data_IF_027631996399
#
_entry.id   IF_027631996399
#
_cell.length_a   1.000
_cell.length_b   1.000
_cell.length_c   1.000
_cell.angle_alpha   90.00
_cell.angle_beta   90.00
_cell.angle_gamma   90.00
#
_symmetry.space_group_name_H-M   'P 1'
#
loop_
_entity.id
_entity.type
_entity.pdbx_description
1 polymer ?
#
# COMPACT_ATOMS: atom_id res chain seq x y z
N UNK A 1 -72.37 -13.03 36.62
CA UNK A 1 -71.58 -11.64 35.84
C UNK A 1 -70.32 -11.37 36.03
N UNK A 2 -69.28 -12.14 35.88
CA UNK A 2 -67.79 -11.72 36.46
C UNK A 2 -67.30 -11.18 35.56
N UNK A 3 -67.12 -9.96 35.43
CA UNK A 3 -66.17 -9.39 34.28
C UNK A 3 -64.67 -10.16 34.87
N UNK A 4 -63.75 -10.68 34.37
CA UNK A 4 -62.59 -11.27 34.26
C UNK A 4 -61.91 -9.84 33.66
N UNK A 5 -60.68 -9.53 34.70
CA UNK A 5 -59.70 -8.65 33.97
C UNK A 5 -58.88 -9.22 32.77
N UNK A 6 -58.36 -9.35 31.60
CA UNK A 6 -57.54 -9.00 30.86
C UNK A 6 -56.25 -8.21 30.73
N UNK A 7 -55.42 -8.32 31.65
CA UNK A 7 -53.92 -7.68 31.00
C UNK A 7 -53.10 -8.97 30.47
N UNK A 8 -53.26 -8.82 29.49
CA UNK A 8 -52.29 -9.81 27.81
C UNK A 8 -51.17 -9.08 28.04
N UNK A 9 -50.00 -9.40 28.81
CA UNK A 9 -48.57 -9.02 28.50
C UNK A 9 -48.55 -8.63 27.22
N UNK A 10 -48.23 -7.82 26.68
CA UNK A 10 -47.42 -7.52 25.41
C UNK A 10 -45.75 -7.27 25.58
N UNK A 11 -44.84 -8.34 25.97
CA UNK A 11 -44.13 -8.03 26.25
C UNK A 11 -43.35 -8.34 24.30
N UNK A 12 -43.69 -7.18 23.82
CA UNK A 12 -42.91 -6.61 22.60
C UNK A 12 -41.47 -7.30 22.66
N UNK A 13 -40.89 -7.85 22.50
CA UNK A 13 -38.80 -8.47 22.55
C UNK A 13 -39.21 -7.75 21.33
N UNK A 14 -38.54 -6.47 21.14
CA UNK A 14 -37.94 -5.83 20.34
C UNK A 14 -36.39 -6.50 19.91
N UNK A 15 -36.04 -7.68 19.63
CA UNK A 15 -34.84 -8.16 18.84
C UNK A 15 -33.93 -6.95 18.40
N UNK A 16 -33.19 -6.61 18.90
CA UNK A 16 -32.36 -5.34 18.32
C UNK A 16 -31.27 -5.94 17.52
N UNK A 17 -31.45 -5.94 16.33
CA UNK A 17 -29.96 -6.67 15.71
C UNK A 17 -29.39 -6.10 15.54
N UNK A 18 -28.49 -5.50 16.61
CA UNK A 18 -27.12 -5.13 16.21
C UNK A 18 -26.26 -5.67 15.37
N UNK A 19 -25.86 -4.65 14.23
CA UNK A 19 -25.06 -5.32 13.29
C UNK A 19 -23.29 -4.85 13.84
N UNK A 20 -22.30 -5.53 13.78
CA UNK A 20 -21.55 -5.72 14.50
C UNK A 20 -20.51 -4.99 13.20
N UNK A 21 -20.04 -4.00 13.46
CA UNK A 21 -19.11 -3.35 12.56
C UNK A 21 -17.83 -4.31 12.09
N UNK A 22 -17.44 -4.41 10.92
CA UNK A 22 -16.26 -5.58 10.80
C UNK A 22 -15.04 -4.63 10.83
N UNK A 23 -14.28 -5.89 12.02
CA UNK A 23 -13.13 -5.17 12.34
C UNK A 23 -11.84 -5.96 11.76
N UNK A 24 -10.68 -5.36 12.16
CA UNK A 24 -9.56 -5.90 11.03
C UNK A 24 -9.25 -7.19 11.92
N UNK A 25 -9.33 -7.63 12.76
CA UNK A 25 -9.63 -8.81 13.58
C UNK A 25 -10.15 -9.58 12.89
N UNK A 26 -11.70 -9.42 13.14
CA UNK A 26 -12.25 -10.44 12.01
C UNK A 26 -12.28 -10.92 10.91
N UNK A 27 -11.55 -10.00 10.07
CA UNK A 27 -10.83 -9.95 8.88
C UNK A 27 -10.13 -10.84 8.87
N UNK A 28 -8.86 -10.57 9.61
CA UNK A 28 -7.77 -11.71 9.48
C UNK A 28 -7.65 -13.36 9.54
N UNK A 29 -9.29 -13.50 11.19
CA UNK A 29 -9.62 -14.06 11.13
C UNK A 29 -10.25 -15.20 10.11
N UNK A 30 -10.96 -14.68 9.36
CA UNK A 30 -11.80 -15.40 8.17
C UNK A 30 -10.72 -15.56 6.67
N UNK A 31 -9.81 -14.66 6.87
CA UNK A 31 -8.60 -15.00 5.53
C UNK A 31 -7.29 -14.97 6.04
N UNK A 32 -6.96 -15.90 7.04
CA UNK A 32 -5.52 -15.85 7.76
C UNK A 32 -4.98 -17.56 6.99
N UNK A 33 -6.14 -18.71 7.45
CA UNK A 33 -6.03 -19.97 6.66
C UNK A 33 -5.54 -19.88 5.09
N UNK A 34 -6.12 -19.14 4.22
CA UNK A 34 -6.41 -19.11 2.81
C UNK A 34 -5.24 -18.47 2.61
N UNK A 35 -4.61 -17.40 2.63
CA UNK A 35 -3.64 -16.67 3.34
C UNK A 35 -2.21 -17.56 3.07
N UNK A 36 -2.09 -18.60 4.12
CA UNK A 36 -1.07 -19.43 4.65
C UNK A 36 -1.45 -20.35 3.55
N UNK A 37 -2.65 -21.03 3.16
CA UNK A 37 -2.14 -21.75 1.95
C UNK A 37 -1.63 -21.21 0.68
N UNK A 38 -2.01 -20.11 0.41
CA UNK A 38 -1.43 -19.53 -0.74
C UNK A 38 0.11 -19.06 -0.74
N UNK A 39 0.94 -18.75 0.64
CA UNK A 39 1.82 -18.80 0.81
C UNK A 39 2.76 -20.00 1.04
N UNK A 40 1.83 -21.06 1.18
CA UNK A 40 2.71 -22.31 1.31
C UNK A 40 3.19 -23.39 -0.35
N UNK A 41 2.55 -22.07 -0.84
CA UNK A 41 2.15 -22.79 -2.79
C UNK A 41 2.80 -21.70 -3.39
N UNK A 42 2.78 -20.66 -2.90
CA UNK A 42 3.72 -19.98 -3.78
C UNK A 42 5.06 -18.64 -3.43
N UNK A 43 5.15 -19.01 -2.23
CA UNK A 43 6.71 -18.85 -1.68
C UNK A 43 6.28 -17.58 -1.31
N UNK A 44 5.39 -17.03 -0.86
CA UNK A 44 5.57 -15.68 -0.35
C UNK A 44 4.84 -15.17 0.90
N UNK A 45 5.20 -14.39 1.91
CA UNK A 45 4.65 -14.67 3.11
C UNK A 45 2.98 -14.11 3.22
N UNK A 46 2.35 -14.93 4.33
CA UNK A 46 0.81 -14.60 3.89
C UNK A 46 0.69 -12.95 4.87
N UNK A 47 1.60 -12.67 5.68
CA UNK A 47 1.65 -11.55 6.36
C UNK A 47 1.40 -10.50 4.85
N UNK A 48 2.32 -10.54 4.08
CA UNK A 48 2.44 -9.88 3.08
C UNK A 48 0.73 -9.78 2.04
N UNK A 49 0.46 -10.89 1.64
CA UNK A 49 -0.97 -11.11 1.31
C UNK A 49 -1.78 -10.60 2.04
N UNK A 50 -2.23 -10.87 3.80
CA UNK A 50 -3.10 -10.60 4.56
C UNK A 50 -3.14 -8.78 4.26
N UNK A 51 -2.06 -8.12 4.69
CA UNK A 51 -2.14 -6.73 4.75
C UNK A 51 -2.04 -5.97 3.69
N UNK A 52 -1.95 -6.66 2.30
CA UNK A 52 -2.21 -5.78 1.25
C UNK A 52 -3.63 -5.87 0.53
N UNK A 53 -4.48 -7.06 1.50
CA UNK A 53 -6.02 -7.52 1.07
C UNK A 53 -6.65 -6.12 2.36
N UNK A 54 -6.19 -6.45 3.30
CA UNK A 54 -6.53 -5.29 4.19
C UNK A 54 -6.84 -3.89 3.77
N UNK A 55 -5.43 -3.26 3.50
CA UNK A 55 -4.48 -2.39 3.28
C UNK A 55 -5.56 -1.68 2.10
N UNK A 56 -5.95 -2.75 0.65
CA UNK A 56 -6.46 -2.19 -0.60
C UNK A 56 -8.26 -2.23 -0.09
N UNK A 57 -8.42 -3.14 0.45
CA UNK A 57 -10.34 -3.50 0.48
C UNK A 57 -10.98 -2.89 1.69
N UNK A 58 -9.92 -1.79 2.76
CA UNK A 58 -10.23 -1.14 3.80
C UNK A 58 -10.78 -2.37 4.45
N UNK A 59 -10.22 -3.63 4.99
CA UNK A 59 -10.51 -4.52 5.66
C UNK A 59 -12.00 -4.99 5.06
N UNK A 60 -11.86 -4.91 3.94
CA UNK A 60 -13.69 -5.39 3.38
C UNK A 60 -14.44 -4.71 3.29
N UNK A 61 -14.28 -3.29 3.88
CA UNK A 61 -15.38 -2.36 4.02
C UNK A 61 -15.38 -1.72 2.79
N UNK A 62 -14.94 -1.52 2.30
CA UNK A 62 -14.75 -0.47 1.08
C UNK A 62 -15.92 -1.33 -0.29
N UNK A 63 -16.31 0.12 -0.88
CA UNK A 63 -17.18 -0.54 -1.63
C UNK A 63 -16.91 -1.26 -3.02
N UNK A 64 -15.59 -1.33 -3.19
CA UNK A 64 -14.84 -2.30 -4.07
C UNK A 64 -15.18 -3.56 -3.92
N UNK A 65 -14.50 -3.97 -2.28
CA UNK A 65 -14.24 -5.18 -1.92
C UNK A 65 -16.02 -5.61 -1.63
N UNK A 66 -17.01 -5.05 -1.12
CA UNK A 66 -18.39 -5.41 -0.83
C UNK A 66 -19.02 -5.90 -2.23
N UNK A 67 -19.09 -4.98 -3.27
CA UNK A 67 -20.06 -5.22 -4.37
C UNK A 67 -19.05 -6.13 -5.79
N UNK A 68 -17.87 -6.47 -5.69
CA UNK A 68 -17.02 -6.84 -6.25
C UNK A 68 -16.40 -8.20 -5.98
N UNK A 69 -16.01 -8.28 -4.54
CA UNK A 69 -15.18 -9.39 -3.78
C UNK A 69 -13.73 -8.88 -4.07
N UNK A 70 -13.80 -8.10 -4.66
CA UNK A 70 -12.19 -7.16 -5.13
C UNK A 70 -11.82 -6.49 -4.20
N UNK A 71 -10.71 -6.99 -3.51
CA UNK A 71 -9.59 -7.40 -2.66
C UNK A 71 -8.39 -6.67 -2.37
N UNK A 72 -8.18 -6.63 -3.72
CA UNK A 72 -6.61 -5.97 -4.07
C UNK A 72 -6.81 -4.90 -5.10
N UNK A 73 -7.96 -4.03 -5.00
CA UNK A 73 -7.86 -3.08 -5.93
C UNK A 73 -7.61 -3.63 -7.59
N UNK A 74 -7.47 -4.74 -8.14
CA UNK A 74 -7.03 -4.70 -9.60
C UNK A 74 -8.04 -4.54 -10.43
N UNK A 75 -7.20 -3.86 -11.44
CA UNK A 75 -8.03 -3.48 -12.69
C UNK A 75 -8.63 -4.27 -13.68
N UNK A 76 -9.62 -4.28 -13.77
CA UNK A 76 -9.96 -5.70 -15.36
C UNK A 76 -11.60 -5.34 -15.82
N UNK A 77 -11.69 -6.62 -16.44
CA UNK A 77 -13.27 -7.00 -16.67
C UNK A 77 -14.03 -6.55 -15.60
N UNK A 78 -15.44 -6.00 -15.37
CA UNK A 78 -16.15 -6.08 -14.47
C UNK A 78 -17.88 -6.64 -15.57
N UNK A 79 -18.40 -7.11 -14.69
CA UNK A 79 -19.95 -7.52 -15.42
C UNK A 79 -20.67 -7.28 -14.23
N UNK A 80 -20.62 -6.70 -12.88
CA UNK A 80 -21.47 -6.36 -12.16
C UNK A 80 -21.88 -4.87 -12.76
N UNK A 81 -23.94 -5.32 -12.35
CA UNK A 81 -24.89 -4.15 -12.74
C UNK A 81 -25.06 -3.02 -11.44
N UNK A 82 -24.50 -3.79 -10.08
CA UNK A 82 -24.48 -2.23 -8.84
C UNK A 82 -23.91 -1.41 -9.11
N UNK A 83 -22.76 -1.44 -9.27
CA UNK A 83 -21.78 -0.50 -9.28
C UNK A 83 -21.26 -0.46 -10.72
N UNK A 84 -20.98 0.65 -11.13
CA UNK A 84 -19.76 0.96 -12.17
C UNK A 84 -18.59 1.44 -11.78
N UNK A 85 -17.38 0.55 -12.16
CA UNK A 85 -15.79 0.81 -12.25
C UNK A 85 -14.81 0.41 -12.82
N UNK A 86 -13.71 0.47 -12.94
CA UNK A 86 -12.54 0.01 -13.43
C UNK A 86 -11.82 -0.88 -12.61
N UNK A 87 -12.81 -1.36 -11.46
CA UNK A 87 -11.87 -2.53 -11.14
C UNK A 87 -12.41 -4.09 -11.52
N UNK A 88 -12.20 -4.92 -11.43
CA UNK A 88 -12.30 -6.30 -12.03
C UNK A 88 -13.35 -6.91 -10.92
N UNK A 89 -13.89 -7.58 -11.14
CA UNK A 89 -15.11 -8.58 -10.49
C UNK A 89 -14.68 -10.05 -10.00
N UNK A 90 -14.89 -10.61 -8.78
CA UNK A 90 -14.88 -11.78 -8.51
C UNK A 90 -15.85 -12.70 -7.60
N UNK A 91 -16.12 -13.73 -8.43
CA UNK A 91 -17.01 -14.89 -7.51
C UNK A 91 -17.44 -14.75 -6.07
N UNK A 92 -16.07 -14.97 -5.61
CA UNK A 92 -15.80 -14.87 -4.51
C UNK A 92 -14.96 -14.08 -3.87
N UNK A 93 -14.45 -13.52 -2.45
CA UNK A 93 -12.87 -12.75 -1.81
C UNK A 93 -11.88 -13.99 -2.42
N UNK A 94 -11.49 -15.32 -1.93
CA UNK A 94 -10.72 -16.00 -1.92
C UNK A 94 -10.13 -16.24 -3.52
N UNK A 95 -11.00 -16.27 -4.63
CA UNK A 95 -10.20 -16.04 -6.37
C UNK A 95 -10.21 -14.99 -6.77
N UNK A 96 -10.45 -13.81 -5.68
CA UNK A 96 -9.64 -12.40 -5.71
C UNK A 96 -8.04 -12.52 -4.84
N UNK A 97 -7.58 -13.05 -4.11
CA UNK A 97 -6.62 -13.54 -3.50
C UNK A 97 -6.00 -14.34 -4.40
N UNK A 98 -6.30 -15.58 -4.91
CA UNK A 98 -5.64 -16.10 -5.98
C UNK A 98 -5.59 -15.36 -6.82
N UNK A 99 -6.01 -14.59 -7.87
CA UNK A 99 -5.75 -13.53 -8.74
C UNK A 99 -4.92 -12.37 -8.51
N UNK A 100 -4.59 -12.56 -6.75
CA UNK A 100 -3.45 -11.54 -6.45
C UNK A 100 -1.67 -11.94 -6.79
N UNK A 101 -2.19 -13.62 -6.22
CA UNK A 101 -0.87 -13.82 -6.74
C UNK A 101 -0.75 -14.60 -8.85
N UNK A 102 -1.69 -15.12 -9.15
CA UNK A 102 -1.03 -14.95 -10.77
C UNK A 102 -0.74 -13.30 -10.78
N UNK A 103 -1.30 -12.22 -10.88
CA UNK A 103 -0.62 -11.30 -11.03
C UNK A 103 0.57 -11.19 -11.03
N UNK A 104 0.80 -11.26 -9.79
CA UNK A 104 2.33 -10.56 -9.48
C UNK A 104 3.63 -11.78 -10.10
N UNK A 105 2.77 -13.29 -10.32
CA UNK A 105 3.45 -14.35 -11.34
C UNK A 105 3.24 -13.64 -12.68
N UNK A 106 2.54 -13.49 -12.74
CA UNK A 106 2.78 -13.06 -14.76
C UNK A 106 3.14 -11.79 -15.03
N UNK A 107 3.78 -10.87 -14.13
CA UNK A 107 3.96 -9.07 -14.57
C UNK A 107 5.35 -9.75 -14.48
N UNK A 108 6.50 -9.30 -15.29
CA UNK A 108 7.65 -9.33 -15.49
C UNK A 108 8.45 -8.20 -13.95
N UNK A 109 7.63 -7.03 -13.58
CA UNK A 109 8.12 -5.95 -12.73
C UNK A 109 8.11 -6.59 -11.26
N UNK A 110 7.31 -7.70 -10.85
CA UNK A 110 7.10 -8.80 -9.82
C UNK A 110 7.46 -10.17 -10.21
N UNK A 111 7.86 -10.87 -11.01
CA UNK A 111 7.63 -11.93 -11.20
C UNK A 111 8.92 -12.19 -10.45
N UNK A 112 9.94 -11.61 -10.58
CA UNK A 112 11.71 -11.79 -10.37
C UNK A 112 11.75 -11.68 -8.70
N UNK A 113 10.48 -11.36 -8.13
CA UNK A 113 10.65 -10.90 -6.68
C UNK A 113 10.48 -12.94 -6.15
N UNK A 114 9.91 -13.62 -6.39
CA UNK A 114 9.74 -14.85 -6.14
C UNK A 114 10.96 -15.52 -6.16
N UNK A 115 11.99 -15.36 -7.05
CA UNK A 115 13.49 -15.81 -7.04
C UNK A 115 14.01 -14.99 -5.71
N UNK A 116 14.26 -13.93 -5.47
CA UNK A 116 15.13 -13.20 -5.07
C UNK A 116 14.52 -12.86 -3.61
N UNK A 117 13.58 -12.97 -2.99
CA UNK A 117 13.12 -13.36 -1.50
C UNK A 117 12.89 -14.48 -1.31
N UNK A 118 12.80 -14.50 0.33
CA UNK A 118 13.11 -15.21 0.97
C UNK A 118 11.23 -15.63 1.16
N UNK A 119 10.77 -17.03 1.56
CA UNK A 119 9.46 -16.97 1.93
C UNK A 119 8.61 -16.26 3.48
N UNK A 120 9.63 -15.51 3.93
CA UNK A 120 9.81 -14.92 5.20
C UNK A 120 10.14 -13.41 5.15
N UNK A 121 10.44 -13.01 4.17
CA UNK A 121 10.95 -11.48 4.28
C UNK A 121 9.84 -10.21 4.11
N UNK A 122 8.94 -10.29 4.43
CA UNK A 122 7.68 -9.47 4.54
C UNK A 122 8.65 -7.72 4.13
N UNK A 123 9.59 -7.28 4.47
CA UNK A 123 9.83 -6.46 4.45
C UNK A 123 10.50 -5.87 3.04
N UNK A 124 11.37 -6.71 2.23
CA UNK A 124 11.83 -6.76 0.96
C UNK A 124 10.85 -7.34 -0.19
N UNK A 125 9.70 -8.20 0.31
CA UNK A 125 8.50 -8.24 -0.32
C UNK A 125 7.45 -7.00 -0.81
N UNK A 126 7.16 -6.60 0.30
CA UNK A 126 6.66 -5.04 0.49
C UNK A 126 7.01 -3.90 -0.57
N UNK A 127 8.31 -3.58 -0.31
CA UNK A 127 9.22 -3.11 -1.08
C UNK A 127 9.52 -2.98 -2.70
N UNK A 128 9.37 -4.33 -2.15
CA UNK A 128 9.32 -5.53 -4.35
C UNK A 128 8.19 -5.21 -4.69
N UNK A 129 7.19 -5.13 -4.21
CA UNK A 129 5.72 -4.97 -5.10
C UNK A 129 5.52 -3.60 -4.86
N UNK A 130 6.32 -2.62 -4.37
CA UNK A 130 5.84 -1.03 -4.70
C UNK A 130 7.22 -0.76 -6.03
N UNK A 131 8.56 -1.50 -5.43
CA UNK A 131 9.21 -1.34 -6.98
C UNK A 131 8.99 -1.28 -8.10
N UNK A 132 7.99 -2.44 -7.83
CA UNK A 132 7.36 -2.87 -9.25
C UNK A 132 6.22 -2.12 -10.23
N UNK A 133 6.00 -1.27 -9.19
CA UNK A 133 4.52 -0.33 -9.34
C UNK A 133 3.17 -0.65 -8.87
N UNK A 134 3.05 -1.98 -7.93
CA UNK A 134 1.60 -1.65 -7.72
C UNK A 134 0.96 -0.49 -7.26
N UNK A 135 1.58 0.17 -6.65
CA UNK A 135 0.71 1.69 -6.25
C UNK A 135 1.68 2.85 -6.33
N UNK A 136 0.92 3.48 -6.52
CA UNK A 136 2.02 4.95 -7.18
C UNK A 136 2.08 5.56 -5.28
N UNK A 137 1.64 5.31 -4.40
CA UNK A 137 2.13 5.98 -3.13
C UNK A 137 3.37 5.36 -3.18
N UNK A 138 4.60 6.54 -2.90
CA UNK A 138 5.85 6.21 -2.28
C UNK A 138 6.06 5.70 -0.90
N UNK A 139 4.61 5.56 -0.02
CA UNK A 139 5.46 5.16 0.85
C UNK A 139 4.14 3.97 1.49
N UNK A 140 3.69 3.46 0.23
CA UNK A 140 3.12 2.27 0.34
C UNK A 140 3.70 0.86 1.14
N UNK A 141 4.79 0.59 0.86
CA UNK A 141 5.26 -0.42 1.49
C UNK A 141 5.47 -0.16 2.93
N UNK A 142 5.74 1.30 3.32
CA UNK A 142 6.03 1.55 4.81
C UNK A 142 4.24 1.66 5.47
N UNK A 143 3.35 1.46 4.96
CA UNK A 143 1.93 1.46 5.22
C UNK A 143 1.72 0.11 5.14
N UNK A 144 2.12 -0.71 4.30
CA UNK A 144 2.01 -2.63 4.56
C UNK A 144 2.99 -3.04 5.43
N UNK A 145 4.21 -2.86 5.86
CA UNK A 145 4.79 -2.94 6.79
C UNK A 145 4.11 -2.59 8.21
N UNK A 146 3.75 -1.47 8.20
CA UNK A 146 3.07 -0.94 9.44
C UNK A 146 1.77 -1.46 9.68
N UNK A 147 0.72 -2.44 8.67
CA UNK A 147 -0.72 -2.86 9.03
C UNK A 147 0.43 -4.64 9.65
N UNK A 148 1.64 -4.91 9.02
CA UNK A 148 1.93 -6.40 9.32
C UNK A 148 1.87 -6.38 10.31
N UNK A 149 2.88 -5.15 10.89
CA UNK A 149 3.32 -5.10 12.73
C UNK A 149 2.71 -4.47 13.82
N UNK A 150 1.47 -4.08 13.08
CA UNK A 150 0.43 -3.34 13.72
C UNK A 150 -0.83 -4.77 14.69
N UNK A 151 -0.54 -5.71 13.66
CA UNK A 151 -1.83 -6.70 13.80
C UNK A 151 -0.73 -7.80 14.19
N UNK A 152 0.58 -8.20 14.03
CA UNK A 152 1.00 -8.99 14.43
C UNK A 152 1.10 -9.84 13.39
N UNK A 153 0.76 -9.74 11.91
CA UNK A 153 0.37 -10.60 11.01
C UNK A 153 1.80 -11.48 10.67
N UNK A 154 3.20 -11.12 10.89
CA UNK A 154 4.25 -11.82 10.77
C UNK A 154 4.05 -13.55 11.43
N UNK A 155 3.27 -13.49 12.62
CA UNK A 155 2.83 -14.88 13.18
C UNK A 155 2.10 -16.09 12.03
N UNK A 156 1.83 -15.46 11.00
CA UNK A 156 0.95 -16.09 9.97
C UNK A 156 1.94 -17.01 8.96
N UNK A 157 3.65 -16.35 8.99
CA UNK A 157 4.13 -16.50 8.49
C UNK A 157 5.08 -18.00 8.57
N UNK A 158 4.44 -18.43 9.36
CA UNK A 158 5.32 -20.34 9.94
C UNK A 158 6.44 -19.89 9.41
N UNK A 159 6.86 -19.12 10.45
CA UNK A 159 8.84 -18.75 10.16
C UNK A 159 9.56 -19.63 11.08
N UNK A 160 10.28 -20.75 11.23
CA UNK A 160 11.57 -21.14 11.59
C UNK A 160 11.73 -20.49 12.87
N UNK A 161 11.72 -21.02 14.18
CA UNK A 161 12.23 -20.67 15.81
C UNK A 161 13.66 -19.78 15.24
N UNK A 162 14.79 -20.37 14.63
CA UNK A 162 15.67 -19.69 14.59
C UNK A 162 16.10 -18.70 12.75
N UNK A 163 14.77 -18.48 12.62
CA UNK A 163 14.67 -17.46 11.27
C UNK A 163 15.81 -15.87 11.85
N UNK A 164 16.31 -15.81 10.75
CA UNK A 164 16.78 -14.44 11.11
C UNK A 164 16.50 -13.64 9.92
N UNK A 165 16.30 -12.67 10.57
CA UNK A 165 15.74 -11.31 9.49
C UNK A 165 17.01 -10.98 8.50
N UNK A 166 16.78 -10.67 7.30
CA UNK A 166 17.73 -10.49 6.25
C UNK A 166 18.12 -9.59 6.75
N UNK A 167 19.54 -9.21 6.81
CA UNK A 167 20.07 -7.90 7.60
C UNK A 167 19.78 -6.67 6.16
N UNK A 168 18.56 -5.71 6.34
CA UNK A 168 18.72 -4.87 5.51
C UNK A 168 20.02 -3.78 5.90
N UNK A 169 20.31 -3.92 4.87
CA UNK A 169 21.90 -3.01 4.80
C UNK A 169 21.23 -1.81 4.15
N UNK A 170 21.06 -0.95 5.26
CA UNK A 170 20.69 0.24 5.20
C UNK A 170 22.41 0.76 4.41
N UNK A 171 22.09 0.60 2.83
CA UNK A 171 23.01 1.46 2.32
C UNK A 171 22.68 2.84 2.75
N UNK A 172 23.20 3.09 4.39
CA UNK A 172 23.33 4.66 4.62
C UNK A 172 24.45 5.27 3.21
N UNK A 173 23.34 5.95 2.63
CA UNK A 173 23.78 7.05 1.25
C UNK A 173 25.19 7.53 2.29
N UNK A 174 26.12 7.01 2.32
CA UNK A 174 27.53 7.29 2.67
C UNK A 174 28.07 7.80 0.98
N UNK A 175 27.29 7.86 -0.01
CA UNK A 175 27.50 8.81 -1.25
C UNK A 175 27.33 9.84 -0.08
N UNK A 176 28.95 10.43 0.43
CA UNK A 176 29.34 12.09 0.51
C UNK A 176 29.41 12.33 -1.03
N UNK A 177 28.62 12.74 -1.76
CA UNK A 177 28.58 13.00 -2.88
C UNK A 177 29.20 14.49 -2.67
N UNK A 178 30.85 14.33 -3.31
CA UNK A 178 31.66 15.61 -2.73
C UNK A 178 31.13 16.61 -3.83
N UNK A 179 29.99 17.34 -3.28
CA UNK A 179 29.41 18.12 -3.97
C UNK A 179 30.46 19.20 -4.35
N UNK A 180 30.91 18.86 -5.34
CA UNK A 180 31.58 19.89 -6.44
C UNK A 180 30.33 21.19 -6.56
N UNK A 181 30.34 22.07 -6.30
CA UNK A 181 29.48 23.19 -6.15
C UNK A 181 29.53 24.28 -7.93
N UNK A 182 28.50 23.35 -8.17
CA UNK A 182 28.49 23.76 -9.98
C UNK A 182 27.51 24.87 -9.93
N UNK A 183 28.95 26.11 -10.10
CA UNK A 183 28.22 27.15 -10.19
C UNK A 183 27.50 27.41 -11.70
N UNK A 184 26.36 28.10 -11.65
CA UNK A 184 26.25 28.84 -13.11
C UNK A 184 26.01 30.29 -13.30
N UNK A 185 26.55 30.61 -14.75
CA UNK A 185 26.62 31.81 -14.72
C UNK A 185 25.22 32.32 -15.40
N UNK A 186 24.39 33.38 -15.24
CA UNK A 186 23.52 33.62 -15.84
C UNK A 186 23.19 34.09 -16.97
N UNK A 187 22.50 33.80 -18.01
CA UNK A 187 22.38 34.18 -19.33
C UNK A 187 21.68 35.10 -19.62
N UNK A 188 21.95 36.07 -20.55
CA UNK A 188 20.68 37.30 -21.51
C UNK A 188 19.55 36.41 -21.47
N UNK A 189 18.42 36.67 -20.76
CA UNK A 189 17.42 36.00 -20.64
C UNK A 189 16.69 35.01 -19.79
N UNK A 190 17.68 34.58 -18.97
CA UNK A 190 17.66 33.48 -17.94
C UNK A 190 16.34 33.63 -16.59
N UNK A 191 15.81 32.80 -16.23
CA UNK A 191 15.28 33.32 -14.60
C UNK A 191 15.13 32.06 -14.41
N UNK A 192 15.04 32.27 -12.74
CA UNK A 192 15.28 31.01 -11.83
C UNK A 192 14.54 29.74 -11.66
N UNK A 193 13.02 30.00 -12.87
CA UNK A 193 12.93 28.86 -12.82
C UNK A 193 13.01 27.74 -14.01
N UNK A 194 13.34 28.55 -15.03
CA UNK A 194 14.02 27.76 -16.13
C UNK A 194 15.39 27.42 -15.74
N UNK A 195 16.79 28.11 -15.05
CA UNK A 195 17.68 27.04 -14.44
C UNK A 195 17.42 26.21 -13.50
N UNK A 196 16.54 26.63 -12.67
CA UNK A 196 15.94 25.65 -12.03
C UNK A 196 15.41 24.09 -12.17
N UNK A 197 14.44 23.94 -13.68
CA UNK A 197 14.29 22.92 -14.71
C UNK A 197 14.81 22.55 -15.32
N UNK A 198 16.32 23.38 -15.79
CA UNK A 198 17.11 22.41 -16.69
C UNK A 198 18.23 21.89 -15.88
N UNK A 199 18.33 22.28 -14.50
CA UNK A 199 19.10 21.39 -13.54
C UNK A 199 18.68 20.76 -12.34
N UNK A 200 17.64 20.45 -12.59
CA UNK A 200 16.38 19.24 -11.96
C UNK A 200 16.39 19.88 -10.46
N UNK A 201 16.59 21.11 -10.17
CA UNK A 201 16.32 22.04 -8.61
C UNK A 201 14.96 22.49 -8.87
N UNK A 202 14.97 23.45 -7.59
CA UNK A 202 13.94 24.54 -7.60
C UNK A 202 14.18 26.13 -7.60
N UNK A 203 13.97 26.85 -7.85
CA UNK A 203 14.26 28.20 -7.73
C UNK A 203 14.17 28.85 -6.03
N UNK A 204 12.96 27.90 -5.28
CA UNK A 204 13.61 28.34 -3.90
C UNK A 204 15.03 27.72 -3.15
N UNK A 205 15.42 26.24 -3.98
CA UNK A 205 16.69 25.69 -3.42
C UNK A 205 18.17 26.55 -4.03
N UNK A 206 17.62 27.22 -5.04
CA UNK A 206 18.59 27.94 -5.71
C UNK A 206 18.84 29.07 -4.96
N UNK A 207 17.21 29.71 -4.58
CA UNK A 207 17.95 31.06 -3.60
C UNK A 207 17.91 30.81 -2.41
N UNK A 208 17.91 29.94 -1.54
CA UNK A 208 18.68 29.56 -0.16
C UNK A 208 19.73 29.80 -0.58
N UNK A 209 20.31 28.76 -1.74
CA UNK A 209 21.69 28.33 -1.45
C UNK A 209 22.73 29.49 -1.89
N UNK A 210 22.07 30.68 -2.56
CA UNK A 210 22.78 31.80 -3.06
C UNK A 210 22.42 33.16 -1.86
N UNK A 211 21.31 32.99 -0.93
CA UNK A 211 21.17 34.13 -0.30
C UNK A 211 20.31 34.81 -1.24
N UNK A 212 19.81 34.35 -1.66
CA UNK A 212 18.41 35.31 -2.76
C UNK A 212 17.59 35.96 -1.73
N UNK A 213 16.86 37.23 -1.90
CA UNK A 213 16.03 37.19 -1.19
C UNK A 213 14.41 37.94 -1.99
N UNK A 214 14.90 37.59 -3.41
CA UNK A 214 13.66 37.69 -4.25
C UNK A 214 14.18 36.67 -6.00
N UNK A 215 13.21 36.69 -6.91
CA UNK A 215 13.78 35.92 -7.93
C UNK A 215 14.24 36.84 -8.88
N UNK A 216 14.69 38.19 -8.64
CA UNK A 216 15.56 38.75 -9.35
C UNK A 216 16.71 38.34 -9.79
N UNK A 217 17.57 38.36 -10.80
CA UNK A 217 18.90 37.80 -11.10
C UNK A 217 19.66 37.62 -12.39
N UNK A 218 20.27 38.75 -12.54
CA UNK A 218 20.94 39.34 -13.24
C UNK A 218 22.31 38.52 -14.42
N UNK A 219 22.07 38.53 -15.66
CA UNK A 219 22.83 38.30 -16.68
C UNK A 219 24.68 38.66 -16.33
N UNK A 220 25.36 37.66 -16.00
CA UNK A 220 26.58 37.37 -15.89
C UNK A 220 26.57 36.76 -14.37
N UNK A 221 25.82 37.04 -13.59
CA UNK A 221 25.60 36.79 -11.52
C UNK A 221 25.54 34.61 -11.89
N UNK A 222 27.16 34.18 -10.93
CA UNK A 222 27.25 33.18 -10.85
C UNK A 222 26.25 32.77 -9.41
N UNK A 223 25.79 31.58 -10.03
CA UNK A 223 24.57 31.01 -9.32
C UNK A 223 25.35 29.76 -8.42
N UNK A 224 25.52 29.33 -7.37
CA UNK A 224 25.42 27.53 -6.88
C UNK A 224 24.50 27.38 -7.12
N UNK A 225 24.49 26.04 -7.95
CA UNK A 225 23.67 24.94 -7.96
C UNK A 225 23.49 24.00 -7.18
#
# INVERSE_FOLDING_TARGET
MIKKALYFWLFLTCFTFSANAQTIEDYIHTYAEHAQELMRQHKIPASIILAVAIHESAAGTSKIARYLNNHFGIKGTNSNTEIRSSYRDYPTVNESYDHFLEFLKSRGSFSGLFDKYDQYDYKNWARGIQRGGYARSRIWASQIIGIIKKNDLEQYDERPDDYVEPVTVKVARSGKRKSTSRTYTVKRGDNLHNIAKARRTTPAVIMKKNGLKSHAIKPGQKLKL
#
